data_IF_182180721108
#
_entry.id   IF_182180721108
#
_cell.length_a   1.000
_cell.length_b   1.000
_cell.length_c   1.000
_cell.angle_alpha   90.00
_cell.angle_beta   90.00
_cell.angle_gamma   90.00
#
_symmetry.space_group_name_H-M   'P 1'
#
loop_
_entity.id
_entity.type
_entity.pdbx_description
1 polymer ?
#
# COMPACT_ATOMS: atom_id res chain seq x y z
N UNK A 1 68.32 33.41 -16.30
CA UNK A 1 67.56 33.08 -17.40
C UNK A 1 66.35 32.68 -16.63
N UNK A 2 65.53 33.77 -15.85
CA UNK A 2 64.37 33.20 -14.98
C UNK A 2 63.19 33.63 -15.52
N UNK A 3 61.91 32.64 -16.04
CA UNK A 3 60.72 32.77 -16.66
C UNK A 3 60.03 32.95 -14.82
N UNK A 4 58.71 34.31 -15.43
CA UNK A 4 57.77 34.81 -14.74
C UNK A 4 56.72 33.69 -14.62
N UNK A 5 56.30 33.28 -13.64
CA UNK A 5 55.20 32.26 -13.22
C UNK A 5 53.77 33.35 -13.40
N UNK A 6 52.85 32.58 -14.49
CA UNK A 6 51.82 33.58 -14.80
C UNK A 6 51.04 32.91 -13.89
N UNK A 7 50.09 34.00 -12.44
CA UNK A 7 49.15 33.40 -11.77
C UNK A 7 47.96 33.01 -12.22
N UNK A 8 47.89 32.04 -11.76
CA UNK A 8 46.90 30.59 -12.20
C UNK A 8 45.35 31.61 -11.15
N UNK A 9 44.61 32.49 -11.98
CA UNK A 9 43.20 32.88 -11.49
C UNK A 9 42.17 31.89 -11.14
N UNK A 10 42.23 31.36 -10.09
CA UNK A 10 41.25 30.56 -9.33
C UNK A 10 39.79 30.96 -9.90
N UNK A 11 39.29 30.60 -11.03
CA UNK A 11 38.06 31.31 -11.40
C UNK A 11 36.98 30.54 -10.55
N UNK A 12 36.52 31.21 -9.47
CA UNK A 12 35.33 31.12 -8.50
C UNK A 12 33.96 30.64 -9.32
N UNK A 13 33.38 29.73 -8.91
CA UNK A 13 32.36 29.15 -10.02
C UNK A 13 31.09 30.31 -9.78
N UNK A 14 30.23 31.07 -10.50
CA UNK A 14 29.22 31.64 -10.27
C UNK A 14 28.01 31.47 -9.37
N UNK A 15 27.57 32.26 -8.45
CA UNK A 15 27.13 31.57 -7.19
C UNK A 15 25.78 31.16 -7.93
N UNK A 16 25.24 31.75 -8.74
CA UNK A 16 24.01 31.01 -9.79
C UNK A 16 24.14 29.32 -9.95
N UNK A 17 25.35 28.72 -10.59
CA UNK A 17 25.06 27.74 -10.11
C UNK A 17 25.58 26.94 -9.26
N UNK A 18 26.01 27.57 -7.98
CA UNK A 18 25.84 26.76 -6.39
C UNK A 18 24.21 26.29 -6.59
N UNK A 19 23.38 27.60 -6.60
CA UNK A 19 22.31 27.75 -6.41
C UNK A 19 21.39 26.48 -6.85
N UNK A 20 21.65 26.41 -8.57
CA UNK A 20 21.19 25.34 -9.37
C UNK A 20 21.17 23.92 -8.97
N UNK A 21 22.71 23.96 -8.37
CA UNK A 21 23.05 22.63 -7.52
C UNK A 21 22.59 22.28 -6.38
N UNK A 22 22.03 22.99 -5.62
CA UNK A 22 21.34 22.92 -4.18
C UNK A 22 19.61 22.66 -5.09
N UNK A 23 19.02 23.58 -5.82
CA UNK A 23 17.88 23.07 -6.05
C UNK A 23 18.21 21.77 -7.05
N UNK A 24 18.96 21.33 -7.75
CA UNK A 24 18.57 20.36 -8.07
C UNK A 24 18.58 19.13 -7.32
N UNK A 25 19.80 19.14 -6.11
CA UNK A 25 19.48 18.05 -4.97
C UNK A 25 18.20 18.22 -4.34
N UNK A 26 18.01 19.27 -3.86
CA UNK A 26 16.53 19.33 -2.80
C UNK A 26 15.84 18.72 -4.06
N UNK A 27 15.21 18.86 -5.03
CA UNK A 27 14.29 18.25 -5.94
C UNK A 27 14.32 17.17 -6.09
N UNK A 28 15.91 16.50 -6.34
CA UNK A 28 15.98 14.53 -6.20
C UNK A 28 16.08 14.33 -4.94
N UNK A 29 15.94 14.92 -3.90
CA UNK A 29 16.38 14.34 -2.18
C UNK A 29 14.59 14.31 -2.35
N UNK A 30 13.95 15.33 -3.01
CA UNK A 30 12.24 15.46 -2.22
C UNK A 30 11.66 14.77 -3.33
N UNK A 31 12.00 14.16 -4.60
CA UNK A 31 11.10 12.83 -5.25
C UNK A 31 12.07 11.65 -4.69
N UNK A 32 12.94 11.59 -4.49
CA UNK A 32 13.50 10.27 -3.93
C UNK A 32 12.87 9.54 -2.52
N UNK A 33 12.94 11.43 -1.27
CA UNK A 33 12.00 10.83 0.13
C UNK A 33 10.09 10.86 -0.60
N UNK A 34 9.92 11.38 -1.37
CA UNK A 34 8.01 11.47 -1.54
C UNK A 34 7.82 10.02 -2.23
N UNK A 35 8.81 9.32 -2.97
CA UNK A 35 8.68 8.27 -3.59
C UNK A 35 9.13 6.83 -2.47
N UNK A 36 10.20 7.18 -2.06
CA UNK A 36 10.25 6.08 -0.98
C UNK A 36 9.19 6.37 0.30
N UNK A 37 8.75 7.15 0.47
CA UNK A 37 7.44 7.50 1.65
C UNK A 37 6.34 6.93 0.70
N UNK A 38 6.30 7.00 -0.33
CA UNK A 38 4.94 6.72 -0.59
C UNK A 38 4.92 4.97 -0.77
N UNK A 39 5.92 4.59 -1.73
CA UNK A 39 6.05 3.32 -1.65
C UNK A 39 6.06 2.30 0.10
N UNK A 40 6.57 2.58 0.59
CA UNK A 40 6.40 2.45 2.36
C UNK A 40 4.67 2.60 2.76
N UNK A 41 4.12 3.70 2.31
CA UNK A 41 2.88 4.31 2.83
C UNK A 41 2.16 3.05 2.19
N UNK A 42 2.08 2.75 0.55
CA UNK A 42 0.87 1.73 -0.11
C UNK A 42 1.51 0.71 0.78
N UNK A 43 2.56 0.11 0.91
CA UNK A 43 3.12 -1.44 1.71
C UNK A 43 2.15 -1.54 3.12
N UNK A 44 1.95 -0.53 3.27
CA UNK A 44 0.98 -0.98 4.82
C UNK A 44 -0.47 -0.80 4.26
N UNK A 45 -1.03 0.02 3.76
CA UNK A 45 -2.21 0.03 2.98
C UNK A 45 -2.55 -1.38 2.17
N UNK A 46 -1.75 -1.63 1.16
CA UNK A 46 -2.06 -2.99 0.64
C UNK A 46 -1.59 -4.35 1.76
N UNK A 47 -0.85 -4.66 2.36
CA UNK A 47 -0.64 -5.48 3.54
C UNK A 47 -2.07 -5.66 4.33
N UNK A 48 -2.23 -4.73 4.95
CA UNK A 48 -3.45 -4.36 6.23
C UNK A 48 -4.89 -4.52 5.76
N UNK A 49 -4.85 -3.89 4.33
CA UNK A 49 -6.18 -3.33 3.66
C UNK A 49 -6.95 -4.46 3.01
N UNK A 50 -6.12 -5.76 2.49
CA UNK A 50 -7.05 -6.20 1.67
C UNK A 50 -7.86 -7.79 2.86
N UNK A 51 -8.45 -7.16 4.42
CA UNK A 51 -9.60 -7.87 4.72
C UNK A 51 -8.63 -8.37 6.32
N UNK A 52 -7.01 -8.14 6.21
CA UNK A 52 -6.00 -8.69 7.22
C UNK A 52 -6.22 -8.02 8.62
N UNK A 53 -7.04 -6.91 8.69
CA UNK A 53 -7.78 -5.40 9.65
C UNK A 53 -8.85 -4.54 9.22
N UNK A 54 -8.98 -3.82 10.10
CA UNK A 54 -10.38 -3.17 10.14
C UNK A 54 -9.82 -2.27 8.56
N UNK A 55 -10.66 -1.76 7.92
CA UNK A 55 -10.21 -0.97 6.83
C UNK A 55 -9.72 0.75 7.34
N UNK A 56 -8.63 1.13 6.27
CA UNK A 56 -7.53 1.65 6.96
C UNK A 56 -6.63 1.94 8.00
N UNK A 57 -6.72 0.73 8.67
CA UNK A 57 -5.80 0.33 9.56
C UNK A 57 -4.10 0.41 9.55
N UNK A 58 -4.08 0.04 7.77
CA UNK A 58 -2.51 0.15 7.43
C UNK A 58 -1.99 1.88 7.44
N UNK A 59 -2.63 2.46 6.92
CA UNK A 59 -2.65 3.95 7.07
C UNK A 59 -2.56 4.99 8.19
N UNK A 60 -3.14 3.80 8.90
CA UNK A 60 -3.04 4.70 10.53
C UNK A 60 -1.46 4.03 11.11
N UNK A 61 -0.83 2.72 11.02
CA UNK A 61 0.06 2.39 11.20
C UNK A 61 1.10 3.29 10.48
N UNK A 62 1.11 3.81 9.34
CA UNK A 62 1.80 4.54 8.48
C UNK A 62 2.45 6.15 9.97
N UNK A 63 1.31 6.53 10.55
CA UNK A 63 1.54 7.39 11.19
C UNK A 63 2.21 7.08 12.91
N UNK A 64 2.34 6.34 13.26
CA UNK A 64 3.14 5.69 14.20
C UNK A 64 4.93 6.07 14.38
N UNK A 65 5.33 5.97 15.05
CA UNK A 65 6.73 6.38 15.58
C UNK A 65 7.33 4.91 14.64
N UNK A 66 8.69 5.49 14.34
CA UNK A 66 9.77 4.56 13.98
C UNK A 66 9.85 3.13 14.14
N UNK A 67 10.43 2.99 15.61
CA UNK A 67 10.58 1.73 15.85
C UNK A 67 9.17 0.66 16.28
N UNK A 68 7.82 1.34 16.79
CA UNK A 68 6.73 0.23 16.22
C UNK A 68 6.92 0.12 14.96
N UNK A 69 6.63 0.98 13.77
CA UNK A 69 6.81 0.47 12.34
C UNK A 69 7.69 -0.86 12.29
N UNK A 70 8.79 -0.62 12.53
CA UNK A 70 9.90 -1.91 12.43
C UNK A 70 9.27 -2.85 12.80
N UNK A 71 8.42 -3.12 14.22
CA UNK A 71 8.14 -4.43 14.78
C UNK A 71 6.60 -4.69 13.69
N UNK A 72 6.04 -3.90 13.41
CA UNK A 72 5.03 -4.36 12.51
C UNK A 72 5.48 -4.90 10.65
N UNK A 73 6.73 -4.41 11.19
CA UNK A 73 7.13 -4.72 9.41
C UNK A 73 7.85 -5.95 9.52
N UNK A 74 8.43 -6.48 10.81
CA UNK A 74 8.55 -7.86 11.08
C UNK A 74 7.84 -9.00 10.66
N UNK A 75 6.97 -8.53 11.33
CA UNK A 75 5.62 -9.47 11.40
C UNK A 75 5.03 -9.59 10.36
N UNK A 76 4.63 -8.68 9.53
CA UNK A 76 3.90 -8.40 7.96
C UNK A 76 5.24 -8.92 6.95
N UNK A 77 6.61 -8.92 7.42
CA UNK A 77 7.86 -9.91 6.86
C UNK A 77 7.43 -11.47 6.67
N UNK A 78 7.69 -11.90 7.76
CA UNK A 78 7.31 -13.23 8.41
C UNK A 78 5.90 -13.82 7.59
N UNK A 79 5.27 -12.83 8.08
CA UNK A 79 3.46 -13.07 7.17
C UNK A 79 3.94 -13.72 5.64
N UNK A 80 4.06 -12.54 4.93
CA UNK A 80 4.39 -12.79 3.28
C UNK A 80 5.29 -13.74 2.93
N UNK A 81 5.99 -14.57 3.85
CA UNK A 81 6.69 -16.06 3.40
C UNK A 81 5.62 -17.06 3.53
N UNK A 82 4.94 -17.11 4.86
CA UNK A 82 3.67 -18.07 5.03
C UNK A 82 2.44 -17.97 3.75
N UNK A 83 2.50 -16.66 3.58
CA UNK A 83 1.32 -16.45 2.73
C UNK A 83 1.81 -16.66 0.95
N UNK A 84 2.98 -16.58 1.27
CA UNK A 84 3.37 -17.06 -0.46
C UNK A 84 2.74 -18.62 -1.10
N UNK A 85 2.85 -19.26 -0.53
CA UNK A 85 2.16 -20.40 -1.30
C UNK A 85 0.99 -20.73 -1.22
N UNK A 86 0.29 -20.00 -0.38
CA UNK A 86 -1.11 -20.13 -0.11
C UNK A 86 -1.58 -18.78 -1.45
N UNK A 87 -1.03 -18.04 -1.70
CA UNK A 87 -1.10 -17.05 -3.21
C UNK A 87 -1.03 -17.84 -4.27
N UNK A 88 0.17 -18.32 -4.14
CA UNK A 88 -0.08 -19.33 -5.52
C UNK A 88 -0.99 -20.45 -6.17
N UNK A 89 -1.71 -21.20 -4.97
CA UNK A 89 -2.73 -21.68 -4.81
C UNK A 89 -3.83 -20.94 -5.29
N UNK A 90 -4.37 -19.89 -4.80
CA UNK A 90 -5.51 -18.62 -5.07
C UNK A 90 -5.08 -18.71 -6.90
N UNK A 91 -4.17 -18.56 -7.03
CA UNK A 91 -3.42 -18.18 -8.45
C UNK A 91 -3.80 -19.19 -9.74
N UNK A 92 -3.62 -20.08 -9.15
CA UNK A 92 -4.21 -21.45 -9.73
C UNK A 92 -5.40 -21.94 -9.87
N UNK A 93 -6.07 -22.31 -8.75
CA UNK A 93 -7.60 -22.19 -8.73
C UNK A 93 -8.22 -21.28 -9.60
N UNK A 94 -7.80 -20.09 -9.50
CA UNK A 94 -8.73 -19.10 -10.39
C UNK A 94 -8.19 -19.92 -12.11
N UNK A 95 -7.05 -19.55 -12.13
CA UNK A 95 -6.61 -20.09 -14.11
C UNK A 95 -7.23 -21.57 -14.07
N UNK A 96 -7.69 -22.32 -13.42
CA UNK A 96 -8.47 -23.50 -13.15
C UNK A 96 -10.11 -23.28 -13.72
N UNK A 97 -10.75 -22.19 -12.72
CA UNK A 97 -11.76 -22.03 -12.99
C UNK A 97 -12.28 -21.00 -14.20
N UNK A 98 -11.28 -20.49 -14.63
CA UNK A 98 -11.09 -19.48 -16.09
C UNK A 98 -11.19 -20.29 -17.22
N UNK A 99 -10.48 -21.37 -16.92
CA UNK A 99 -10.73 -22.31 -18.23
C UNK A 99 -11.42 -23.50 -18.52
N UNK A 100 -11.85 -23.64 -16.82
CA UNK A 100 -13.49 -24.32 -17.11
C UNK A 100 -14.57 -23.86 -17.73
N UNK A 101 -14.73 -22.34 -17.10
CA UNK A 101 -15.52 -21.16 -17.92
C UNK A 101 -15.84 -21.11 -19.38
N UNK A 102 -14.25 -21.08 -20.19
CA UNK A 102 -14.14 -21.13 -21.38
C UNK A 102 -14.28 -22.79 -21.73
N UNK A 103 -14.39 -23.45 -21.50
CA UNK A 103 -14.66 -24.73 -21.76
C UNK A 103 -15.90 -24.95 -22.84
N UNK A 104 -15.24 -25.64 -24.06
CA UNK A 104 -16.66 -26.05 -24.90
C UNK A 104 -16.78 -27.67 -25.30
N UNK A 105 -17.82 -28.27 -24.97
CA UNK A 105 -19.09 -27.54 -24.16
C UNK A 105 -18.77 -27.36 -22.66
N UNK A 106 -19.95 -26.91 -22.39
CA UNK A 106 -19.80 -26.14 -20.97
C UNK A 106 -20.29 -27.36 -19.80
N UNK A 107 -19.29 -27.59 -19.05
CA UNK A 107 -19.43 -28.43 -17.96
C UNK A 107 -20.04 -27.55 -16.37
N UNK A 108 -21.10 -27.32 -16.02
CA UNK A 108 -21.45 -26.90 -15.15
C UNK A 108 -20.83 -27.46 -13.68
N UNK A 109 -20.62 -28.73 -13.45
CA UNK A 109 -20.50 -29.50 -12.31
C UNK A 109 -19.05 -29.52 -12.21
N UNK A 110 -18.29 -29.73 -13.36
CA UNK A 110 -16.60 -28.87 -13.23
C UNK A 110 -16.62 -27.53 -12.88
N UNK A 111 -17.17 -26.68 -13.72
CA UNK A 111 -17.14 -25.49 -13.02
C UNK A 111 -17.43 -25.04 -11.67
N UNK A 112 -18.29 -25.53 -11.11
CA UNK A 112 -19.27 -25.94 -9.83
C UNK A 112 -17.83 -26.04 -8.96
N UNK A 113 -17.80 -27.36 -8.91
CA UNK A 113 -16.43 -27.93 -8.04
C UNK A 113 -14.90 -26.71 -8.39
N UNK A 114 -14.15 -26.09 -9.17
CA UNK A 114 -13.12 -25.47 -9.13
C UNK A 114 -13.53 -24.28 -8.83
N UNK A 115 -14.47 -23.70 -8.85
CA UNK A 115 -15.19 -22.08 -8.08
C UNK A 115 -15.19 -22.58 -6.60
N UNK A 116 -15.49 -23.39 -5.80
CA UNK A 116 -15.67 -24.17 -4.53
C UNK A 116 -14.30 -23.69 -3.95
N UNK A 117 -12.98 -24.66 -4.83
CA UNK A 117 -12.41 -24.92 -4.74
C UNK A 117 -11.42 -23.34 -4.32
N UNK A 118 -11.51 -22.48 -5.18
CA UNK A 118 -11.16 -20.81 -5.47
C UNK A 118 -11.63 -20.12 -4.08
N UNK A 119 -12.72 -20.87 -3.99
CA UNK A 119 -13.23 -19.51 -2.78
C UNK A 119 -12.31 -19.89 -1.48
N UNK A 120 -12.28 -21.28 -1.15
CA UNK A 120 -12.08 -21.95 -0.16
C UNK A 120 -10.30 -21.85 -0.10
N UNK A 121 -9.40 -21.65 -1.01
CA UNK A 121 -8.08 -20.92 -1.11
C UNK A 121 -8.37 -19.91 -0.87
N UNK A 122 -9.20 -19.11 -1.00
CA UNK A 122 -9.28 -17.43 -0.44
C UNK A 122 -9.33 -17.37 0.70
N UNK A 123 -10.15 -18.18 0.87
CA UNK A 123 -10.67 -18.01 2.53
C UNK A 123 -9.64 -18.61 3.28
N UNK A 124 -8.65 -19.37 3.28
CA UNK A 124 -6.88 -19.83 3.75
C UNK A 124 -5.90 -18.18 3.72
N UNK A 125 -6.38 -17.66 2.35
CA UNK A 125 -5.09 -16.50 2.38
C UNK A 125 -5.79 -15.65 3.52
N UNK A 126 -6.94 -15.71 3.84
CA UNK A 126 -7.59 -14.49 4.51
C UNK A 126 -7.90 -15.08 5.95
N UNK A 127 -8.26 -16.15 6.40
CA UNK A 127 -7.25 -16.29 7.36
C UNK A 127 -5.97 -16.36 8.01
N UNK A 128 -5.08 -16.98 7.52
CA UNK A 128 -3.67 -16.92 7.50
C UNK A 128 -3.05 -14.92 7.62
N UNK A 129 -4.51 -14.60 6.87
CA UNK A 129 -3.95 -13.06 7.16
C UNK A 129 -4.34 -12.28 8.64
N UNK A 130 -5.15 -12.77 8.65
CA UNK A 130 -6.18 -12.31 10.10
C UNK A 130 -5.40 -13.05 11.04
N UNK A 131 -4.30 -13.82 11.18
CA UNK A 131 -3.25 -13.93 12.43
C UNK A 131 -2.56 -12.97 12.55
N UNK A 132 -1.68 -12.01 11.79
CA UNK A 132 -0.90 -10.44 12.05
C UNK A 132 -1.73 -10.02 13.38
N UNK A 133 -3.01 -9.66 12.92
CA UNK A 133 -3.78 -8.62 13.29
C UNK A 133 -3.70 -8.54 14.66
N UNK A 134 -3.76 -9.44 15.85
CA UNK A 134 -3.57 -9.46 16.77
C UNK A 134 -2.26 -8.90 17.32
N UNK A 135 -1.27 -9.49 16.76
CA UNK A 135 0.21 -9.84 17.38
C UNK A 135 0.81 -8.27 16.70
N UNK A 136 -0.10 -7.13 15.74
CA UNK A 136 0.26 -5.92 15.35
C UNK A 136 -0.58 -5.09 16.53
N UNK A 137 -1.44 -5.22 17.13
CA UNK A 137 -2.66 -4.54 17.93
C UNK A 137 -1.69 -5.09 19.55
N UNK A 138 -0.93 -6.01 19.88
CA UNK A 138 -0.03 -5.87 21.25
C UNK A 138 1.29 -4.98 20.54
N UNK A 139 1.57 -4.63 19.88
CA UNK A 139 2.74 -3.31 19.67
C UNK A 139 1.86 -2.00 20.36
N UNK A 140 0.81 -2.22 20.17
CA UNK A 140 0.00 -0.37 20.02
C UNK A 140 -0.04 -0.72 21.80
N UNK A 141 -0.12 0.82 22.27
CA UNK A 141 -1.10 0.90 23.85
C UNK A 141 -2.05 1.32 23.61
N UNK A 142 -2.74 1.18 24.94
CA UNK A 142 -3.95 1.24 25.47
C UNK A 142 -4.32 3.23 24.64
N UNK A 143 -3.41 3.90 24.96
CA UNK A 143 -3.59 5.49 24.04
C UNK A 143 -3.58 5.21 22.79
N UNK A 144 -3.21 4.93 22.44
CA UNK A 144 -2.87 4.37 20.31
C UNK A 144 -4.28 3.46 19.59
N UNK A 145 -4.54 2.79 20.85
CA UNK A 145 -5.72 2.08 20.24
C UNK A 145 -7.26 2.38 20.09
N UNK A 146 -7.35 3.71 21.00
CA UNK A 146 -8.45 4.43 21.36
C UNK A 146 -7.85 6.09 19.92
N UNK A 147 -6.77 6.37 19.92
CA UNK A 147 -6.05 7.03 18.67
C UNK A 147 -6.70 6.65 17.83
N UNK A 148 -6.19 4.98 17.31
CA UNK A 148 -7.11 4.48 15.91
C UNK A 148 -8.65 4.51 15.65
N UNK A 149 -9.49 4.45 16.80
CA UNK A 149 -11.31 4.32 17.17
C UNK A 149 -11.25 6.08 16.40
N UNK A 150 -10.75 6.77 17.17
CA UNK A 150 -11.33 8.44 16.84
C UNK A 150 -10.39 8.35 15.32
N UNK A 151 -9.26 8.35 14.97
CA UNK A 151 -8.99 8.38 13.73
C UNK A 151 -9.79 7.74 12.72
N UNK A 152 -10.18 6.43 12.97
CA UNK A 152 -11.23 5.54 11.81
C UNK A 152 -12.91 6.43 11.72
N UNK A 153 -13.22 7.36 13.23
CA UNK A 153 -14.47 7.47 13.09
C UNK A 153 -14.38 8.95 12.32
N UNK A 154 -12.97 9.97 12.52
CA UNK A 154 -13.00 10.91 11.77
C UNK A 154 -12.91 10.69 10.58
N UNK A 155 -12.62 9.77 9.57
CA UNK A 155 -12.68 9.21 8.04
C UNK A 155 -13.65 9.12 7.52
N UNK A 156 -14.45 8.25 8.39
CA UNK A 156 -16.50 8.14 8.09
C UNK A 156 -16.51 9.31 7.79
N UNK A 157 -16.66 10.31 8.40
CA UNK A 157 -17.33 10.99 8.97
C UNK A 157 -16.67 12.25 7.61
N UNK A 158 -15.80 12.73 7.56
CA UNK A 158 -15.07 13.15 6.75
C UNK A 158 -15.63 12.84 5.11
N UNK A 159 -15.67 11.47 4.38
CA UNK A 159 -16.22 10.97 3.19
C UNK A 159 -18.12 10.85 3.43
N UNK A 160 -19.05 10.99 4.14
CA UNK A 160 -20.05 11.03 4.36
C UNK A 160 -20.08 12.87 4.14
N UNK A 161 -19.17 13.60 4.25
CA UNK A 161 -19.90 15.12 3.82
C UNK A 161 -19.46 15.20 2.52
N UNK A 162 -18.67 15.28 1.79
CA UNK A 162 -18.60 15.01 0.42
C UNK A 162 -19.04 14.24 -0.24
N UNK A 163 -19.77 13.34 0.06
CA UNK A 163 -20.96 12.49 -0.56
C UNK A 163 -22.30 13.37 -0.96
N UNK A 164 -22.72 14.26 -0.13
CA UNK A 164 -23.62 15.55 0.01
C UNK A 164 -23.42 16.06 -0.60
N UNK A 165 -22.14 16.76 -1.03
CA UNK A 165 -22.23 17.48 -2.00
C UNK A 165 -21.67 17.20 -3.46
N UNK A 166 -21.63 16.46 -3.56
CA UNK A 166 -21.33 16.47 -5.05
C UNK A 166 -22.20 15.15 -5.40
N UNK A 167 -23.59 15.46 -5.41
CA UNK A 167 -24.92 15.07 -5.55
C UNK A 167 -25.89 16.21 -6.14
N UNK A 168 -24.96 16.96 -7.05
CA UNK A 168 -26.16 17.96 -7.89
C UNK A 168 -25.84 17.28 -9.47
N UNK A 169 -27.45 17.05 -9.61
CA UNK A 169 -27.96 16.50 -10.89
C UNK A 169 -27.54 15.11 -11.11
N UNK A 170 -27.87 13.61 -11.03
CA UNK A 170 -28.75 13.21 -12.32
C UNK A 170 -29.90 13.41 -12.90
N UNK A 171 -29.76 13.83 -14.47
CA UNK A 171 -30.88 14.12 -15.02
C UNK A 171 -31.69 12.71 -15.30
N UNK A 172 -32.88 12.61 -15.24
CA UNK A 172 -33.68 11.65 -15.51
C UNK A 172 -33.14 10.98 -17.00
N UNK A 173 -32.00 10.27 -16.95
CA UNK A 173 -31.70 9.31 -18.38
C UNK A 173 -32.72 7.83 -18.54
N UNK A 174 -34.05 8.64 -19.20
CA UNK A 174 -34.50 7.20 -20.14
C UNK A 174 -33.89 6.15 -20.34
N UNK A 175 -34.23 4.59 -19.75
CA UNK A 175 -33.70 3.74 -20.42
C UNK A 175 -35.18 2.91 -21.33
N UNK A 176 -34.39 2.06 -21.78
CA UNK A 176 -35.78 1.22 -22.62
C UNK A 176 -36.93 0.08 -22.17
#
# INVERSE_FOLDING_TARGET
MTTPARPQVARRAPRWVWIVMVVSLAINLLVLGGALGAAWHFRYIRALGNGAAPHHFGAFVATLPRAKRQQIDAILSAQRVELQPLRQAVRQARREVGNAFAAEPFDKERFRTLNLAYIEARRRVLEARAKAYPDIISILDASERKAFLRWRHWRRSWRHRWRRHGSGEQPPGNRP
#
